data_IF_837221674047
#
_entry.id   IF_837221674047
#
_cell.length_a   1.000
_cell.length_b   1.000
_cell.length_c   1.000
_cell.angle_alpha   90.00
_cell.angle_beta   90.00
_cell.angle_gamma   90.00
#
_symmetry.space_group_name_H-M   'P 1'
#
loop_
_entity.id
_entity.type
_entity.pdbx_description
1 polymer ?
#
# COMPACT_ATOMS: atom_id res chain seq x y z
N UNK A 1 68.66 -24.08 -22.68
CA UNK A 1 67.99 -24.45 -21.56
C UNK A 1 68.33 -24.31 -19.92
N UNK A 2 67.81 -23.98 -19.57
CA UNK A 2 66.30 -23.46 -19.37
C UNK A 2 66.24 -22.05 -17.72
N UNK A 3 65.75 -21.35 -17.72
CA UNK A 3 64.85 -20.31 -17.13
C UNK A 3 64.90 -20.83 -15.08
N UNK A 4 65.27 -19.95 -14.46
CA UNK A 4 64.45 -19.58 -12.62
C UNK A 4 65.12 -19.48 -12.05
N UNK A 5 64.72 -18.14 -12.08
CA UNK A 5 64.98 -17.30 -10.75
C UNK A 5 64.44 -15.80 -10.58
N UNK A 6 63.02 -16.09 -9.48
CA UNK A 6 62.29 -16.00 -9.73
C UNK A 6 63.09 -14.35 -8.52
N UNK A 7 62.48 -12.70 -9.49
CA UNK A 7 62.58 -11.72 -8.88
C UNK A 7 61.31 -11.15 -8.65
N UNK A 8 60.39 -11.44 -7.74
CA UNK A 8 58.91 -10.91 -7.53
C UNK A 8 58.97 -9.61 -7.18
N UNK A 9 58.56 -8.69 -8.13
CA UNK A 9 58.65 -7.37 -7.56
C UNK A 9 58.06 -7.66 -6.37
N UNK A 10 58.36 -6.76 -4.85
CA UNK A 10 57.49 -6.79 -3.64
C UNK A 10 56.19 -5.87 -3.96
N UNK A 11 55.15 -5.62 -3.87
CA UNK A 11 54.01 -5.46 -3.53
C UNK A 11 53.96 -4.55 -2.98
N UNK A 12 54.35 -3.24 -3.37
CA UNK A 12 54.29 -2.09 -2.52
C UNK A 12 52.76 -2.18 -1.28
N UNK A 13 52.46 -2.01 -0.63
CA UNK A 13 51.48 -2.62 0.53
C UNK A 13 50.71 -0.85 0.35
N UNK A 14 50.37 -1.12 -0.74
CA UNK A 14 49.29 0.35 -0.68
C UNK A 14 48.31 0.20 0.01
N UNK A 15 48.40 0.81 1.24
CA UNK A 15 47.56 1.14 2.31
C UNK A 15 47.13 1.92 2.07
N UNK A 16 45.71 1.89 1.10
CA UNK A 16 44.83 2.72 0.81
C UNK A 16 44.33 3.37 1.97
N UNK A 17 44.80 4.37 2.64
CA UNK A 17 43.90 5.20 3.43
C UNK A 17 42.95 5.46 2.83
N UNK A 18 42.09 4.70 4.00
CA UNK A 18 40.50 5.28 2.86
C UNK A 18 39.99 6.56 3.82
N UNK A 19 40.22 7.42 2.07
CA UNK A 19 39.92 9.14 2.83
C UNK A 19 38.48 8.81 2.16
N UNK A 20 37.80 9.13 3.55
CA UNK A 20 36.34 9.48 3.39
C UNK A 20 35.59 10.30 2.43
N UNK A 21 34.91 9.75 1.22
CA UNK A 21 34.40 10.80 0.60
C UNK A 21 33.88 11.86 1.30
N UNK A 22 33.69 13.16 0.76
CA UNK A 22 32.58 14.24 1.01
C UNK A 22 31.29 13.75 1.25
N UNK A 23 30.69 12.89 0.62
CA UNK A 23 29.46 11.98 0.40
C UNK A 23 29.45 10.96 1.96
N UNK A 24 30.66 10.04 1.80
CA UNK A 24 30.50 9.54 3.40
C UNK A 24 30.61 10.22 4.48
N UNK A 25 31.60 11.54 4.75
CA UNK A 25 30.91 12.39 5.73
C UNK A 25 29.59 12.89 6.20
N UNK A 26 28.71 12.88 5.23
CA UNK A 26 27.46 14.02 4.89
C UNK A 26 26.61 12.70 5.79
N UNK A 27 26.91 11.30 5.38
CA UNK A 27 26.28 9.92 5.97
C UNK A 27 26.54 9.92 7.32
N UNK A 28 27.57 10.07 7.61
CA UNK A 28 27.82 10.09 9.16
C UNK A 28 27.49 11.37 10.16
N UNK A 29 27.40 12.35 9.20
CA UNK A 29 26.81 13.38 9.93
C UNK A 29 25.56 13.07 10.24
N UNK A 30 24.73 12.43 9.27
CA UNK A 30 23.17 12.28 9.44
C UNK A 30 23.27 11.18 10.43
N UNK A 31 24.07 10.12 10.63
CA UNK A 31 23.80 9.01 11.43
C UNK A 31 24.04 9.33 12.73
N UNK A 32 25.02 10.50 13.23
CA UNK A 32 24.82 11.22 14.20
C UNK A 32 23.58 12.01 15.02
N UNK A 33 23.02 12.78 14.25
CA UNK A 33 22.03 13.24 14.07
C UNK A 33 20.52 12.34 14.69
N UNK A 34 20.46 11.34 13.80
CA UNK A 34 19.46 10.50 14.08
C UNK A 34 20.20 9.24 15.08
N UNK A 35 21.14 8.93 15.49
CA UNK A 35 21.57 7.81 16.77
C UNK A 35 21.25 8.42 17.89
N UNK A 36 20.78 10.20 17.61
CA UNK A 36 20.85 10.98 19.05
C UNK A 36 19.61 10.51 19.96
N UNK A 37 19.84 9.87 21.28
CA UNK A 37 18.56 9.95 22.03
C UNK A 37 17.28 10.68 21.97
N UNK A 38 17.60 12.37 21.90
CA UNK A 38 16.56 12.94 21.57
C UNK A 38 17.02 13.90 20.31
N UNK A 39 16.35 13.57 19.36
CA UNK A 39 16.69 14.52 17.75
C UNK A 39 16.12 15.48 17.84
N UNK A 40 17.45 16.39 17.33
CA UNK A 40 17.25 17.91 17.03
C UNK A 40 16.77 18.38 15.98
N UNK A 41 15.46 18.26 15.83
CA UNK A 41 14.64 19.00 14.83
C UNK A 41 15.17 20.18 13.93
N UNK A 42 15.80 20.68 14.51
CA UNK A 42 16.40 21.96 13.67
C UNK A 42 17.73 21.48 13.18
N UNK A 43 18.62 20.77 13.66
CA UNK A 43 19.56 20.57 12.85
C UNK A 43 19.34 19.39 12.10
N UNK A 44 17.98 18.67 12.20
CA UNK A 44 17.70 17.72 10.90
C UNK A 44 17.23 18.16 9.91
N UNK A 45 16.22 19.49 10.20
CA UNK A 45 15.71 20.51 8.81
C UNK A 45 16.68 21.19 8.32
N UNK A 46 18.03 21.36 8.71
CA UNK A 46 19.36 22.12 8.24
C UNK A 46 19.81 20.83 7.30
N UNK A 47 19.66 20.01 8.11
CA UNK A 47 20.62 18.49 7.14
C UNK A 47 19.46 18.56 6.02
N UNK A 48 18.24 18.02 6.12
CA UNK A 48 17.27 17.71 4.84
C UNK A 48 17.28 18.42 4.09
N UNK A 49 17.20 20.09 4.08
CA UNK A 49 17.01 20.92 3.21
C UNK A 49 18.13 20.43 1.88
N UNK A 50 18.92 20.04 1.97
CA UNK A 50 19.95 19.66 0.71
C UNK A 50 19.80 18.72 0.41
N UNK A 51 18.34 17.88 0.43
CA UNK A 51 17.98 16.44 0.07
C UNK A 51 18.11 15.60 1.20
N UNK A 52 17.92 15.00 1.21
CA UNK A 52 18.05 13.22 2.38
C UNK A 52 18.75 12.27 0.95
N UNK A 53 19.58 11.53 1.33
CA UNK A 53 20.21 10.54 0.62
C UNK A 53 19.43 9.64 0.72
N UNK A 54 19.46 8.63 -0.40
CA UNK A 54 18.49 7.77 -0.69
C UNK A 54 19.16 6.39 -0.46
N UNK A 55 19.67 6.26 1.01
CA UNK A 55 20.29 5.16 1.21
C UNK A 55 19.67 4.21 2.71
N UNK A 56 20.18 3.36 2.92
CA UNK A 56 19.85 2.74 4.58
C UNK A 56 18.16 3.33 5.09
N UNK A 57 17.51 3.56 4.03
CA UNK A 57 15.89 4.36 4.76
C UNK A 57 16.05 5.72 5.43
N UNK A 58 16.76 6.03 5.04
CA UNK A 58 16.94 7.62 5.42
C UNK A 58 16.18 8.66 5.20
N UNK A 59 15.91 8.85 3.79
CA UNK A 59 14.29 9.22 3.73
C UNK A 59 13.34 8.74 3.98
N UNK A 60 13.10 7.68 4.61
CA UNK A 60 11.34 6.94 5.47
C UNK A 60 11.54 7.65 6.65
N UNK A 61 13.03 7.44 7.61
CA UNK A 61 12.70 8.25 8.63
C UNK A 61 12.93 9.37 9.01
N UNK A 62 13.93 10.40 8.44
CA UNK A 62 13.55 11.47 8.34
C UNK A 62 12.27 12.17 8.30
N UNK A 63 11.13 12.07 6.79
CA UNK A 63 10.40 12.14 6.71
C UNK A 63 9.13 12.03 7.96
N UNK A 64 9.80 11.00 8.83
CA UNK A 64 8.28 10.29 9.78
C UNK A 64 8.52 11.26 10.97
N UNK A 65 9.69 11.65 11.45
CA UNK A 65 10.37 12.69 12.04
C UNK A 65 9.91 14.16 12.00
N UNK A 66 10.06 14.72 10.43
CA UNK A 66 9.66 16.05 10.03
C UNK A 66 7.89 16.10 9.79
N UNK A 67 7.39 14.94 9.75
CA UNK A 67 5.98 15.24 9.66
C UNK A 67 4.94 14.81 10.87
N UNK A 68 5.92 14.84 12.05
CA UNK A 68 5.59 14.88 13.41
C UNK A 68 4.88 13.13 13.30
N UNK A 69 5.12 12.44 12.77
CA UNK A 69 4.65 10.70 12.73
C UNK A 69 5.35 10.20 13.91
N UNK A 70 6.95 10.63 14.14
CA UNK A 70 7.49 10.20 14.96
C UNK A 70 7.98 11.53 16.13
N UNK A 71 7.63 11.16 17.76
CA UNK A 71 8.61 12.13 18.09
C UNK A 71 9.83 12.22 18.20
N UNK A 72 10.74 13.45 18.45
CA UNK A 72 12.20 13.29 18.84
C UNK A 72 12.74 12.23 19.96
N UNK A 73 12.18 12.28 20.84
CA UNK A 73 12.74 10.76 21.95
C UNK A 73 12.39 9.79 21.59
N UNK A 74 13.76 9.07 21.24
CA UNK A 74 13.33 7.45 20.19
C UNK A 74 12.82 6.31 21.34
N UNK A 75 13.02 6.57 22.89
CA UNK A 75 13.00 5.65 23.76
C UNK A 75 10.99 5.60 23.61
N UNK A 76 10.46 6.68 22.95
CA UNK A 76 9.00 6.31 22.60
C UNK A 76 8.15 6.25 21.35
N UNK A 77 9.50 5.84 20.50
CA UNK A 77 9.03 5.02 18.80
C UNK A 77 8.01 4.12 18.87
N UNK A 78 8.79 3.13 19.75
CA UNK A 78 7.49 1.63 20.16
C UNK A 78 6.18 1.79 20.39
N UNK A 79 6.23 2.88 21.91
CA UNK A 79 5.14 3.21 21.60
C UNK A 79 4.21 3.87 21.23
N UNK A 80 4.82 4.70 20.28
CA UNK A 80 4.06 5.46 19.32
C UNK A 80 3.27 5.03 17.86
N UNK A 81 4.73 3.94 17.23
CA UNK A 81 4.46 3.00 16.60
C UNK A 81 3.51 1.73 16.70
N UNK A 82 3.38 1.21 17.60
CA UNK A 82 2.76 0.43 18.32
C UNK A 82 1.29 0.92 18.36
N UNK A 83 0.95 2.23 18.73
CA UNK A 83 -0.55 3.44 19.20
C UNK A 83 -0.88 3.45 17.77
N UNK A 84 -0.07 3.51 16.59
CA UNK A 84 -0.51 4.02 15.75
C UNK A 84 -0.65 2.92 14.46
N UNK A 85 -0.02 1.46 14.72
CA UNK A 85 -0.52 0.31 14.30
C UNK A 85 -1.77 0.01 14.76
N UNK A 86 -2.24 -0.23 15.79
CA UNK A 86 -3.45 -0.84 16.99
C UNK A 86 -4.25 0.15 16.14
N UNK A 87 -4.45 1.76 16.01
CA UNK A 87 -5.08 2.64 15.54
C UNK A 87 -6.05 2.24 14.44
N UNK A 88 -4.91 2.26 13.49
CA UNK A 88 -4.78 2.11 11.83
C UNK A 88 -5.79 0.26 12.00
N UNK A 89 -5.50 -0.27 12.45
CA UNK A 89 -6.60 -1.51 12.44
C UNK A 89 -7.45 -1.72 12.94
N UNK A 90 -7.97 -0.71 13.86
CA UNK A 90 -9.39 -0.59 14.10
C UNK A 90 -9.91 -0.03 13.35
N UNK A 91 -9.64 0.90 12.86
CA UNK A 91 -10.21 1.60 11.28
C UNK A 91 -10.22 0.62 10.23
N UNK A 92 -9.61 -0.26 9.76
CA UNK A 92 -9.70 -1.20 8.70
C UNK A 92 -11.02 -2.14 9.26
N UNK A 93 -11.08 -2.97 10.32
CA UNK A 93 -12.23 -3.33 11.14
C UNK A 93 -13.33 -3.08 11.11
N UNK A 94 -13.59 -1.36 10.87
CA UNK A 94 -14.57 -0.66 10.86
C UNK A 94 -14.86 -0.33 9.39
N UNK A 95 -14.07 0.04 8.63
CA UNK A 95 -14.28 0.12 7.07
C UNK A 95 -14.19 -0.78 5.92
N UNK A 96 -13.80 -2.06 6.22
CA UNK A 96 -13.42 -3.20 5.16
C UNK A 96 -15.01 -4.20 5.78
N UNK A 97 -16.03 -3.22 6.92
CA UNK A 97 -17.28 -4.49 6.86
C UNK A 97 -17.63 -4.64 5.01
N UNK A 98 -18.38 -6.15 5.28
CA UNK A 98 -19.31 -6.39 4.04
C UNK A 98 -20.45 -6.13 4.74
N UNK A 99 -21.44 -5.57 4.17
CA UNK A 99 -22.84 -5.63 4.35
C UNK A 99 -23.68 -7.00 4.63
N UNK A 100 -24.32 -7.46 5.93
CA UNK A 100 -25.00 -8.62 5.94
C UNK A 100 -24.11 -9.64 6.92
N UNK A 101 -22.31 -9.01 6.97
CA UNK A 101 -22.49 -9.59 7.88
C UNK A 101 -22.47 -9.75 9.15
N UNK A 102 -23.58 -9.09 9.65
CA UNK A 102 -24.35 -8.83 11.41
C UNK A 102 -25.83 -9.50 10.93
N UNK A 103 -25.91 -10.09 11.59
CA UNK A 103 -27.57 -10.79 11.60
C UNK A 103 -28.69 -9.87 12.49
N UNK A 104 -28.67 -8.77 13.10
CA UNK A 104 -29.29 -8.17 13.84
C UNK A 104 -30.57 -7.03 13.72
N UNK A 105 -30.19 -6.62 12.13
CA UNK A 105 -31.18 -5.39 12.12
C UNK A 105 -32.06 -6.20 10.73
N UNK A 106 -33.15 -6.48 11.43
CA UNK A 106 -34.21 -6.85 10.26
C UNK A 106 -35.05 -6.06 9.08
N UNK A 107 -34.25 -5.05 9.69
CA UNK A 107 -34.88 -3.67 8.72
C UNK A 107 -34.13 -3.30 7.64
N UNK A 108 -32.71 -3.63 7.90
CA UNK A 108 -31.56 -3.13 7.12
C UNK A 108 -31.37 -4.18 5.42
N UNK A 109 -31.66 -3.01 4.31
CA UNK A 109 -31.68 -4.48 3.42
C UNK A 109 -31.03 -3.67 2.03
N UNK A 110 -30.77 -4.58 0.98
CA UNK A 110 -30.35 -4.08 -0.10
C UNK A 110 -30.97 -2.91 -1.05
N UNK A 111 -32.54 -2.85 -0.54
CA UNK A 111 -33.17 -2.04 -1.12
C UNK A 111 -33.69 -0.91 -0.01
N UNK A 112 -33.15 -0.65 0.75
CA UNK A 112 -33.74 0.27 2.20
C UNK A 112 -33.73 1.25 1.37
N UNK A 113 -34.50 2.36 1.80
CA UNK A 113 -34.99 3.71 1.54
C UNK A 113 -34.28 4.76 2.22
N UNK A 114 -33.95 3.98 3.46
CA UNK A 114 -33.20 4.75 4.37
C UNK A 114 -31.46 5.03 4.49
N UNK A 115 -32.01 6.63 3.89
CA UNK A 115 -30.77 7.23 4.45
C UNK A 115 -29.66 6.76 4.97
N UNK A 116 -29.36 6.30 6.35
CA UNK A 116 -29.05 5.81 7.60
C UNK A 116 -28.43 3.99 7.00
N UNK A 117 -29.39 3.49 6.14
CA UNK A 117 -28.67 2.25 6.25
C UNK A 117 -27.45 2.07 5.32
N UNK A 118 -27.03 0.84 5.77
CA UNK A 118 -25.86 0.33 6.03
C UNK A 118 -25.71 -0.27 4.09
N UNK A 119 -26.07 -0.50 3.62
CA UNK A 119 -26.70 -0.71 2.11
C UNK A 119 -26.47 0.44 1.59
N UNK A 120 -27.03 1.40 2.31
CA UNK A 120 -27.10 2.73 1.34
C UNK A 120 -25.31 3.13 1.21
N UNK A 121 -24.82 3.42 2.69
CA UNK A 121 -23.56 3.67 2.87
C UNK A 121 -22.48 2.61 2.24
N UNK A 122 -22.55 1.37 1.89
CA UNK A 122 -22.13 0.26 0.80
C UNK A 122 -21.83 0.49 -0.42
N UNK A 123 -23.28 1.18 -1.41
CA UNK A 123 -23.67 1.24 -2.47
C UNK A 123 -22.83 2.54 -3.19
N UNK A 124 -22.70 3.60 -1.86
CA UNK A 124 -22.01 5.08 -2.14
C UNK A 124 -20.58 4.44 -2.15
N UNK A 125 -20.46 3.55 -0.74
CA UNK A 125 -18.73 3.80 -1.09
C UNK A 125 -18.39 2.51 -2.38
N UNK A 126 -19.03 1.43 -2.88
CA UNK A 126 -18.96 1.08 -3.76
C UNK A 126 -18.63 2.18 -5.20
N UNK A 127 -19.40 3.01 -5.34
CA UNK A 127 -18.84 4.07 -6.34
C UNK A 127 -18.07 4.66 -6.25
N UNK A 128 -17.63 5.22 -4.86
CA UNK A 128 -16.31 5.81 -5.09
C UNK A 128 -14.86 4.71 -5.15
N UNK A 129 -15.28 3.11 -4.88
CA UNK A 129 -14.13 2.34 -5.16
C UNK A 129 -14.35 2.65 -6.33
N UNK A 130 -14.85 2.56 -7.28
CA UNK A 130 -14.78 2.11 -8.82
C UNK A 130 -14.04 3.46 -9.55
N UNK A 131 -14.50 4.71 -8.64
CA UNK A 131 -12.92 5.52 -8.88
C UNK A 131 -11.88 5.60 -8.79
N UNK A 132 -11.49 5.42 -7.49
CA UNK A 132 -10.04 4.57 -7.08
C UNK A 132 -9.59 3.57 -8.09
N UNK A 133 -10.50 2.03 -8.31
CA UNK A 133 -9.87 1.39 -9.03
C UNK A 133 -9.04 2.05 -10.39
N UNK A 134 -9.87 2.59 -11.17
CA UNK A 134 -9.46 3.44 -12.31
C UNK A 134 -8.22 4.27 -11.79
N UNK A 135 -8.31 4.81 -10.95
CA UNK A 135 -7.45 5.63 -10.60
C UNK A 135 -5.86 5.07 -10.53
N UNK A 136 -5.98 3.94 -9.79
CA UNK A 136 -4.90 3.39 -9.27
C UNK A 136 -4.45 2.56 -10.42
N UNK A 137 -5.41 2.14 -11.16
CA UNK A 137 -5.03 1.00 -12.41
C UNK A 137 -3.82 2.54 -13.38
N UNK A 138 -4.09 3.73 -13.49
CA UNK A 138 -3.57 4.48 -14.20
C UNK A 138 -2.29 4.89 -13.47
N UNK A 139 -2.02 4.45 -12.52
CA UNK A 139 -0.70 5.01 -11.93
C UNK A 139 0.36 4.79 -12.16
N UNK A 140 1.08 4.94 -12.70
CA UNK A 140 2.40 4.26 -13.39
C UNK A 140 2.37 2.82 -13.99
N UNK A 141 1.71 2.78 -14.42
CA UNK A 141 1.97 1.05 -15.04
C UNK A 141 2.94 0.23 -15.47
N UNK A 142 4.04 1.13 -15.44
CA UNK A 142 5.35 0.77 -15.92
C UNK A 142 6.48 0.63 -14.99
N UNK A 143 5.74 1.02 -13.62
CA UNK A 143 6.27 0.82 -12.30
C UNK A 143 5.77 -0.61 -11.58
N UNK A 144 7.24 -1.69 -11.66
CA UNK A 144 6.88 -3.34 -11.42
C UNK A 144 6.82 -3.21 -9.88
N UNK A 145 7.02 -2.27 -9.51
CA UNK A 145 7.15 -2.16 -8.04
C UNK A 145 5.46 -2.26 -7.30
N UNK A 146 4.15 -1.83 -8.22
CA UNK A 146 2.97 -1.86 -7.86
C UNK A 146 2.41 -3.36 -8.26
N UNK A 147 3.16 -4.38 -8.75
CA UNK A 147 2.58 -5.37 -8.90
C UNK A 147 3.30 -6.29 -7.97
N UNK A 148 4.33 -6.20 -7.13
CA UNK A 148 5.53 -6.52 -6.67
C UNK A 148 4.32 -7.36 -5.20
N UNK A 149 4.51 -8.30 -4.41
CA UNK A 149 4.13 -8.60 -3.33
C UNK A 149 4.42 -7.79 -2.10
N UNK A 150 3.69 -7.05 -1.35
CA UNK A 150 3.98 -6.31 0.06
C UNK A 150 4.74 -6.99 0.99
N UNK A 151 5.46 -6.91 1.38
CA UNK A 151 6.25 -7.42 3.08
C UNK A 151 5.42 -7.15 4.23
N UNK A 152 3.90 -6.60 4.07
CA UNK A 152 3.19 -6.32 5.52
C UNK A 152 1.81 -6.02 4.90
N UNK A 153 1.44 -7.89 4.43
CA UNK A 153 -0.19 -7.62 3.75
C UNK A 153 -0.88 -7.82 4.91
N UNK A 154 -2.19 -7.57 4.77
CA UNK A 154 -2.99 -7.23 5.54
C UNK A 154 -3.82 -9.03 6.02
N UNK A 155 -3.83 -9.62 6.81
CA UNK A 155 -3.73 -10.92 7.07
C UNK A 155 -5.34 -11.21 7.02
N UNK A 156 -6.56 -10.01 7.83
CA UNK A 156 -7.74 -10.19 7.77
C UNK A 156 -7.88 -10.28 5.89
N UNK A 157 -7.68 -9.49 4.92
CA UNK A 157 -8.27 -9.21 3.57
C UNK A 157 -7.36 -10.40 2.97
N UNK A 158 -6.05 -10.75 3.17
CA UNK A 158 -5.17 -11.84 2.22
C UNK A 158 -6.13 -13.43 2.33
N UNK A 159 -6.34 -13.41 3.49
CA UNK A 159 -7.22 -14.87 3.93
C UNK A 159 -8.35 -14.95 4.23
N UNK A 160 -9.21 -13.87 3.17
CA UNK A 160 -10.24 -13.90 3.31
C UNK A 160 -11.47 -14.61 2.47
N UNK A 161 -10.48 -15.81 1.20
CA UNK A 161 -10.74 -15.94 -0.34
C UNK A 161 -11.94 -14.53 -0.78
N UNK A 162 -11.02 -13.31 -0.66
CA UNK A 162 -10.95 -12.25 -1.57
C UNK A 162 -12.38 -11.47 -0.93
N UNK A 163 -13.43 -12.03 0.00
CA UNK A 163 -14.60 -11.36 0.56
C UNK A 163 -14.36 -9.71 1.11
N UNK A 164 -12.90 -9.68 1.45
CA UNK A 164 -12.73 -8.14 1.84
C UNK A 164 -11.62 -7.71 1.22
N UNK A 165 -11.38 -8.16 0.34
CA UNK A 165 -11.06 -7.18 -1.15
C UNK A 165 -10.99 -6.03 -1.79
N UNK A 166 -10.90 -5.00 -1.28
CA UNK A 166 -11.66 -3.85 -1.84
C UNK A 166 -11.94 -3.44 -3.92
N UNK A 167 -11.04 -4.57 -4.42
CA UNK A 167 -11.25 -4.53 -6.00
C UNK A 167 -11.86 -5.15 -6.32
N UNK A 168 -12.84 -6.70 -5.33
CA UNK A 168 -13.35 -7.27 -5.59
C UNK A 168 -15.12 -6.80 -5.44
N UNK A 169 -15.21 -5.68 -4.77
CA UNK A 169 -16.25 -4.81 -4.81
C UNK A 169 -16.72 -3.76 -6.00
N UNK A 170 -15.47 -3.77 -6.68
CA UNK A 170 -15.54 -2.54 -7.77
C UNK A 170 -15.39 -3.70 -8.88
N UNK A 171 -15.52 -5.01 -8.89
CA UNK A 171 -15.70 -6.26 -9.79
C UNK A 171 -17.02 -5.46 -10.67
N UNK A 172 -17.03 -5.34 -12.07
CA UNK A 172 -18.17 -4.74 -12.16
C UNK A 172 -18.92 -7.02 -12.29
N UNK A 173 -20.09 -6.72 -11.73
CA UNK A 173 -20.33 -8.44 -12.05
C UNK A 173 -20.99 -8.31 -13.44
N UNK A 174 -19.97 -8.83 -14.40
CA UNK A 174 -20.61 -8.98 -15.79
C UNK A 174 -20.63 -10.30 -15.18
N UNK A 175 -22.09 -10.59 -15.45
CA UNK A 175 -22.92 -12.13 -15.74
C UNK A 175 -22.36 -12.31 -16.23
N UNK A 176 -21.83 -13.80 -16.56
CA UNK A 176 -21.22 -14.50 -17.21
C UNK A 176 -22.22 -15.11 -18.23
N UNK A 177 -22.32 -13.93 -19.89
CA UNK A 177 -23.26 -14.14 -21.03
C UNK A 177 -22.68 -14.90 -21.95
N UNK A 178 -23.25 -16.64 -22.10
CA UNK A 178 -23.03 -17.02 -23.35
C UNK A 178 -23.95 -16.96 -24.26
N UNK A 179 -23.83 -16.91 -25.22
CA UNK A 179 -24.48 -17.22 -27.06
C UNK A 179 -25.25 -18.40 -26.84
N UNK A 180 -26.31 -18.39 -26.46
CA UNK A 180 -27.06 -19.61 -27.35
C UNK A 180 -27.17 -20.04 -28.85
N UNK A 181 -26.80 -20.85 -28.87
CA UNK A 181 -26.93 -21.04 -30.45
C UNK A 181 -27.47 -22.55 -31.19
N UNK A 182 -28.71 -22.26 -31.42
CA UNK A 182 -29.52 -23.68 -31.70
C UNK A 182 -29.04 -23.92 -33.04
N UNK A 183 -28.58 -25.06 -33.44
CA UNK A 183 -28.50 -25.93 -34.83
C UNK A 183 -29.67 -26.46 -34.67
N UNK A 184 -30.44 -26.56 -36.06
CA UNK A 184 -31.40 -28.01 -35.84
C UNK A 184 -31.95 -29.01 -35.37
N UNK A 185 -32.47 -29.65 -35.29
CA UNK A 185 -33.59 -30.56 -34.55
C UNK A 185 -33.30 -30.34 -33.42
N UNK A 186 -33.19 -29.94 -32.50
CA UNK A 186 -33.88 -29.20 -30.88
C UNK A 186 -32.39 -29.38 -30.59
N UNK A 187 -31.00 -28.81 -31.21
CA UNK A 187 -29.90 -29.62 -30.56
C UNK A 187 -29.48 -27.23 -29.62
N UNK A 188 -29.47 -27.47 -28.55
CA UNK A 188 -29.02 -26.06 -27.75
C UNK A 188 -27.53 -26.27 -27.66
N UNK A 189 -26.37 -25.25 -28.13
CA UNK A 189 -25.13 -25.29 -27.60
C UNK A 189 -24.88 -23.98 -27.35
N UNK A 190 -24.47 -24.01 -25.88
CA UNK A 190 -23.56 -22.71 -25.13
C UNK A 190 -22.41 -22.44 -25.66
N UNK A 191 -22.08 -21.37 -26.17
CA UNK A 191 -20.92 -21.08 -26.37
C UNK A 191 -20.57 -19.61 -25.28
N UNK A 192 -19.51 -20.06 -24.69
CA UNK A 192 -19.17 -19.07 -24.04
C UNK A 192 -18.65 -17.90 -24.57
N UNK A 193 -19.11 -16.40 -24.44
CA UNK A 193 -18.24 -15.77 -24.68
C UNK A 193 -16.59 -15.46 -24.43
N UNK A 194 -16.05 -15.51 -25.02
CA UNK A 194 -14.59 -15.28 -24.65
C UNK A 194 -14.25 -13.96 -23.86
N UNK A 195 -14.06 -13.84 -22.73
CA UNK A 195 -13.91 -12.99 -21.74
C UNK A 195 -13.10 -11.63 -22.66
N UNK A 196 -13.66 -10.78 -22.47
CA UNK A 196 -13.04 -9.61 -22.81
C UNK A 196 -12.29 -9.29 -22.00
N UNK A 197 -11.11 -9.61 -21.83
CA UNK A 197 -10.15 -9.06 -20.86
C UNK A 197 -9.64 -7.61 -20.92
N UNK A 198 -10.79 -6.43 -20.36
CA UNK A 198 -10.78 -5.00 -20.31
C UNK A 198 -8.98 -5.09 -19.61
N UNK A 199 -8.44 -4.95 -20.62
CA UNK A 199 -7.32 -4.32 -20.81
C UNK A 199 -6.53 -3.99 -18.80
N UNK A 200 -6.33 -5.51 -18.21
CA UNK A 200 -5.95 -4.77 -16.79
C UNK A 200 -4.45 -6.27 -16.43
N UNK A 201 -3.27 -5.16 -16.99
CA UNK A 201 -1.81 -6.08 -16.14
C UNK A 201 -2.02 -6.24 -14.94
N UNK A 202 -2.61 -5.77 -14.29
CA UNK A 202 -3.03 -5.79 -12.62
C UNK A 202 -3.48 -7.15 -12.34
N UNK A 203 -3.56 -8.15 -12.26
CA UNK A 203 -3.97 -9.17 -11.61
C UNK A 203 -3.70 -9.37 -10.05
N UNK A 204 -4.84 -9.66 -9.27
CA UNK A 204 -4.85 -10.19 -7.66
C UNK A 204 -3.39 -10.97 -7.45
N UNK A 205 -2.82 -10.91 -6.79
CA UNK A 205 -1.26 -11.73 -6.21
C UNK A 205 -2.63 -13.01 -5.33
N UNK A 206 -2.08 -14.47 -5.76
CA UNK A 206 -2.19 -15.32 -4.98
C UNK A 206 -2.65 -14.96 -3.23
N UNK A 207 -3.45 -16.36 -3.01
CA UNK A 207 -4.36 -16.10 -1.62
C UNK A 207 -2.93 -16.25 -0.17
N UNK A 208 -3.14 -15.08 1.02
CA UNK A 208 -2.26 -14.68 1.45
C UNK A 208 -0.95 -13.91 0.99
N UNK A 209 -1.15 -13.39 0.05
CA UNK A 209 -0.25 -12.04 -0.53
C UNK A 209 -0.93 -11.19 -1.07
N UNK A 210 -0.64 -9.90 -1.08
CA UNK A 210 -1.22 -8.37 -1.55
C UNK A 210 -0.31 -8.07 -1.91
N UNK A 211 -0.78 -7.46 -3.28
CA UNK A 211 0.43 -6.88 -4.26
C UNK A 211 -0.05 -5.14 -3.43
N UNK A 212 1.25 -4.52 -4.05
CA UNK A 212 1.58 -2.74 -3.43
C UNK A 212 0.28 -1.80 -4.15
N UNK A 213 -0.51 -2.20 -5.31
CA UNK A 213 -1.54 -1.89 -5.63
C UNK A 213 -3.02 -1.66 -4.89
N UNK A 214 -2.92 -2.96 -4.34
CA UNK A 214 -4.23 -3.18 -3.38
C UNK A 214 -3.86 -2.34 -1.93
N UNK A 215 -2.53 -1.90 -1.72
CA UNK A 215 -2.20 -1.56 -0.77
C UNK A 215 -2.67 0.10 -0.78
N UNK A 216 -2.08 0.83 -1.91
CA UNK A 216 -2.66 1.92 -2.54
C UNK A 216 -4.14 2.29 -2.60
N UNK A 217 -4.69 1.36 -3.36
CA UNK A 217 -6.40 1.31 -3.42
C UNK A 217 -6.94 1.29 -1.93
N UNK A 218 -6.11 0.92 -0.32
CA UNK A 218 -6.91 0.67 0.73
C UNK A 218 -6.41 2.17 1.31
N UNK A 219 -5.28 2.47 1.26
CA UNK A 219 -5.12 3.99 1.42
C UNK A 219 -5.77 4.96 1.16
N UNK A 220 -6.10 5.21 -0.15
CA UNK A 220 -6.97 5.78 -0.98
C UNK A 220 -8.20 5.99 -0.19
N UNK A 221 -8.63 4.77 -0.61
CA UNK A 221 -10.41 4.50 0.31
C UNK A 221 -10.53 5.16 1.83
N UNK A 222 -9.29 4.86 3.00
CA UNK A 222 -9.25 5.39 3.69
C UNK A 222 -9.56 6.40 4.09
N UNK A 223 -8.41 7.35 3.46
CA UNK A 223 -8.47 8.73 3.22
C UNK A 223 -9.64 9.48 2.68
N UNK A 224 -10.56 8.81 1.92
CA UNK A 224 -11.85 9.04 1.31
C UNK A 224 -12.39 9.24 3.17
N UNK A 225 -12.66 8.30 3.13
CA UNK A 225 -13.72 7.80 4.26
C UNK A 225 -13.08 8.98 5.68
N UNK A 226 -11.83 9.46 6.04
CA UNK A 226 -11.68 10.52 6.74
C UNK A 226 -11.92 11.64 6.61
N UNK A 227 -11.80 12.06 4.96
CA UNK A 227 -12.50 13.27 4.67
C UNK A 227 -13.97 13.46 4.44
N UNK A 228 -14.81 12.49 4.53
CA UNK A 228 -16.41 12.57 5.03
C UNK A 228 -16.53 12.89 6.17
N UNK A 229 -15.80 11.92 6.96
CA UNK A 229 -16.22 12.38 8.62
C UNK A 229 -15.89 13.58 9.04
N UNK A 230 -14.74 14.42 8.45
CA UNK A 230 -14.22 15.92 8.91
C UNK A 230 -15.53 16.78 8.06
N UNK A 231 -16.12 16.26 7.18
CA UNK A 231 -16.81 17.36 6.49
C UNK A 231 -18.46 17.01 7.24
N UNK A 232 -18.77 15.68 7.72
CA UNK A 232 -19.46 15.66 8.67
C UNK A 232 -19.82 16.37 10.22
N UNK A 233 -18.39 16.50 10.53
CA UNK A 233 -18.38 17.62 11.79
C UNK A 233 -18.51 18.83 11.51
N UNK A 234 -17.62 19.24 10.79
CA UNK A 234 -17.98 20.70 10.09
C UNK A 234 -19.06 21.15 9.99
N UNK A 235 -20.31 20.60 9.43
CA UNK A 235 -21.67 20.79 9.46
C UNK A 235 -22.60 21.01 10.56
N UNK A 236 -22.15 20.06 11.92
CA UNK A 236 -22.30 20.81 13.33
C UNK A 236 -21.80 21.94 14.19
N UNK A 237 -20.93 22.65 13.34
CA UNK A 237 -20.31 23.93 13.54
C UNK A 237 -21.24 25.02 13.84
#
# INVERSE_FOLDING_TARGET
MLIGSISGPQKILQKSLFTMSSYDLRLKDLDQVLESEVIDLSKLREFCFNGIPDVKGYRSLCWRLLLNYLPCDRNKWDEQLDHHRKLYQQWLDEILVTPGSFDNEECDHPLSEDPNSKWNTFFKDNQALTQIDKDVRRLHPELSFFQQATDYPLSNVVYSSGTKRLNRRVGMHFLNSANVVRKGLGIVKITPKAEQTSTSEFKPLEEGSEAHWEVVERILFRLLQIKSWTGLCARHE
#
